data_IF_452941791298
#
_entry.id   IF_452941791298
#
_cell.length_a   1.000
_cell.length_b   1.000
_cell.length_c   1.000
_cell.angle_alpha   90.00
_cell.angle_beta   90.00
_cell.angle_gamma   90.00
#
_symmetry.space_group_name_H-M   'P 1'
#
loop_
_entity.id
_entity.type
_entity.pdbx_description
1 polymer ?
#
# COMPACT_ATOMS: atom_id res chain seq x y z
N UNK A 1 33.98 -10.63 6.44
CA UNK A 1 32.53 -9.95 6.92
C UNK A 1 32.06 -9.55 5.87
N UNK A 2 31.53 -10.18 5.01
CA UNK A 2 30.57 -9.57 4.06
C UNK A 2 29.58 -8.20 4.37
N UNK A 3 29.52 -7.04 3.37
CA UNK A 3 28.31 -6.31 4.38
C UNK A 3 27.32 -6.80 3.23
N UNK A 4 26.57 -7.29 4.28
CA UNK A 4 25.14 -7.10 3.40
C UNK A 4 24.11 -6.55 4.85
N UNK A 5 23.82 -4.99 4.39
CA UNK A 5 23.11 -3.59 4.96
C UNK A 5 22.28 -3.55 3.34
N UNK A 6 21.09 -4.79 3.14
CA UNK A 6 19.85 -4.38 2.88
C UNK A 6 19.06 -4.91 4.00
N UNK A 7 18.01 -4.20 4.04
CA UNK A 7 17.17 -3.28 3.64
C UNK A 7 16.79 -2.70 4.62
N UNK A 8 16.56 -1.31 4.32
CA UNK A 8 16.30 -0.20 4.37
C UNK A 8 14.82 -0.49 5.39
N UNK A 9 14.51 -0.90 6.98
CA UNK A 9 13.47 -0.87 7.37
C UNK A 9 12.60 0.15 6.99
N UNK A 10 11.15 -0.30 6.65
CA UNK A 10 9.71 0.23 6.92
C UNK A 10 9.60 1.74 6.40
N UNK A 11 9.65 1.99 5.66
CA UNK A 11 8.93 3.70 5.67
C UNK A 11 7.86 3.05 6.10
N UNK A 12 7.38 3.48 7.34
CA UNK A 12 6.09 3.80 7.88
C UNK A 12 4.75 4.18 6.80
N UNK A 13 3.68 3.80 6.69
CA UNK A 13 3.09 4.77 6.48
C UNK A 13 2.61 5.65 7.27
N UNK A 14 3.71 6.62 7.92
CA UNK A 14 3.34 8.37 7.93
C UNK A 14 2.60 8.72 7.06
N UNK A 15 1.67 8.82 7.45
CA UNK A 15 0.34 9.43 7.32
C UNK A 15 0.74 11.00 6.46
N UNK A 16 1.19 11.16 5.59
CA UNK A 16 2.14 12.46 5.13
C UNK A 16 0.65 12.92 4.04
N UNK A 17 -0.13 13.78 5.14
CA UNK A 17 -0.99 14.80 4.58
C UNK A 17 -0.32 15.78 3.99
N UNK A 18 -0.41 15.03 2.31
CA UNK A 18 0.15 16.26 1.55
C UNK A 18 -1.09 16.93 0.56
N UNK A 19 -1.16 17.78 -0.31
CA UNK A 19 -1.85 18.45 -0.72
C UNK A 19 -2.50 17.87 -1.74
N UNK A 20 -3.66 16.82 -1.52
CA UNK A 20 -4.46 16.51 -2.99
C UNK A 20 -4.04 15.85 -4.23
N UNK A 21 -2.99 14.95 -4.11
CA UNK A 21 -3.17 13.89 -5.07
C UNK A 21 -4.07 12.58 -4.42
N UNK A 22 -4.99 12.23 -5.04
CA UNK A 22 -5.83 11.51 -4.52
C UNK A 22 -5.13 9.95 -4.28
N UNK A 23 -5.16 9.74 -3.47
CA UNK A 23 -4.90 7.75 -3.39
C UNK A 23 -5.79 6.85 -4.00
N UNK A 24 -6.61 7.65 -4.94
CA UNK A 24 -7.39 6.95 -5.48
C UNK A 24 -6.88 5.93 -6.41
N UNK A 25 -5.53 6.18 -6.99
CA UNK A 25 -5.07 6.00 -7.99
C UNK A 25 -4.33 4.05 -7.39
N UNK A 26 -3.96 4.44 -6.17
CA UNK A 26 -2.80 3.38 -5.62
C UNK A 26 -3.25 2.03 -5.46
N UNK A 27 -2.80 1.07 -5.80
CA UNK A 27 -3.45 -0.05 -5.30
C UNK A 27 -2.84 -0.32 -3.94
N UNK A 28 -3.93 -1.53 -3.28
CA UNK A 28 -3.41 -2.09 -1.58
C UNK A 28 -2.16 -3.22 -1.44
N UNK A 29 -1.28 -2.71 -0.58
CA UNK A 29 -0.28 -3.28 -0.26
C UNK A 29 -0.23 -4.41 0.52
N UNK A 30 -0.03 -5.64 0.04
CA UNK A 30 0.10 -7.32 0.77
C UNK A 30 1.48 -7.39 1.50
N UNK A 31 2.05 -7.62 2.89
CA UNK A 31 2.63 -8.08 3.90
C UNK A 31 2.12 -9.59 3.92
N UNK A 32 2.46 -10.63 2.94
CA UNK A 32 2.08 -12.15 3.40
C UNK A 32 2.81 -12.41 4.45
N UNK A 33 3.97 -12.28 4.77
CA UNK A 33 4.29 -12.72 5.81
C UNK A 33 4.08 -12.67 7.62
N UNK A 34 2.78 -11.26 7.54
CA UNK A 34 1.98 -11.44 8.39
C UNK A 34 0.46 -11.01 8.11
N UNK A 35 -0.08 -11.90 7.26
CA UNK A 35 -1.34 -12.10 6.76
C UNK A 35 -1.92 -10.78 7.17
N UNK A 36 -1.64 -9.29 6.37
CA UNK A 36 -2.02 -7.96 6.45
C UNK A 36 -2.24 -7.45 5.25
N UNK A 37 -2.75 -6.74 4.95
CA UNK A 37 -3.34 -5.94 3.90
C UNK A 37 -3.73 -4.18 4.22
N UNK A 38 -2.42 -3.23 3.42
CA UNK A 38 -2.65 -2.27 3.83
C UNK A 38 -3.42 -1.44 2.50
N UNK A 39 -4.63 -0.58 3.34
CA UNK A 39 -5.48 -0.15 2.36
C UNK A 39 -4.94 1.45 2.15
N UNK A 40 -4.81 1.72 0.75
CA UNK A 40 -4.45 3.50 0.90
C UNK A 40 -5.80 4.35 0.86
N UNK A 41 -5.79 5.59 1.62
CA UNK A 41 -6.83 6.59 1.70
C UNK A 41 -7.44 6.78 1.09
N UNK A 42 -8.77 5.78 0.17
CA UNK A 42 -9.72 5.91 -1.03
C UNK A 42 -10.49 7.14 -0.47
N UNK A 43 -10.85 7.82 -1.21
CA UNK A 43 -12.00 9.13 -1.43
C UNK A 43 -12.94 8.26 -1.20
N UNK A 44 -13.55 7.13 -1.71
CA UNK A 44 -14.79 6.13 -1.62
C UNK A 44 -14.34 5.07 -1.27
N UNK A 45 -15.68 3.94 -0.75
CA UNK A 45 -15.65 2.72 -0.51
C UNK A 45 -15.57 2.49 -2.37
N UNK A 46 -16.25 2.95 -3.47
CA UNK A 46 -16.16 2.03 -4.47
C UNK A 46 -14.97 1.81 -5.36
N UNK A 47 -14.29 2.88 -4.94
CA UNK A 47 -12.62 2.84 -5.57
C UNK A 47 -12.33 1.63 -4.56
N UNK A 48 -12.18 1.81 -3.43
CA UNK A 48 -11.24 0.86 -2.48
C UNK A 48 -11.84 -0.55 -3.19
N UNK A 49 -13.19 -0.62 -3.78
CA UNK A 49 -13.44 -1.85 -4.25
C UNK A 49 -13.00 -2.15 -5.04
N UNK A 50 -13.17 -1.52 -6.64
CA UNK A 50 -12.63 -1.49 -7.50
C UNK A 50 -11.09 -1.97 -7.91
N UNK A 51 -10.63 -1.06 -6.87
CA UNK A 51 -8.68 -1.18 -6.67
C UNK A 51 -8.31 -2.41 -5.96
N UNK A 52 -9.49 -2.90 -5.07
CA UNK A 52 -8.94 -4.29 -4.11
C UNK A 52 -9.55 -5.29 -5.21
N UNK A 53 -10.65 -5.32 -6.15
CA UNK A 53 -11.12 -6.32 -6.82
C UNK A 53 -9.94 -6.64 -8.09
N UNK A 54 -9.10 -5.37 -8.91
CA UNK A 54 -8.24 -5.45 -9.71
C UNK A 54 -6.73 -6.12 -8.89
N UNK A 55 -6.21 -5.89 -7.82
CA UNK A 55 -5.04 -6.37 -7.06
C UNK A 55 -5.67 -7.77 -7.15
N UNK A 56 -6.62 -8.02 -6.44
CA UNK A 56 -6.92 -9.76 -6.26
C UNK A 56 -6.81 -10.45 -8.22
N UNK A 57 -7.38 -9.57 -9.07
CA UNK A 57 -7.36 -10.27 -10.01
C UNK A 57 -6.34 -10.24 -11.21
N UNK A 58 -5.11 -9.20 -10.82
CA UNK A 58 -4.07 -9.23 -11.59
C UNK A 58 -2.73 -9.26 -10.98
N UNK A 59 -2.83 -10.31 -9.26
CA UNK A 59 -1.49 -10.13 -8.61
C UNK A 59 -1.63 -11.09 -8.33
#
# INVERSE_FOLDING_TARGET
MVQHSSSTVSTAADGSSGPSESADDDLPSVMTCANYLKLPPYSTKEIMYKKLLYAISEG
#
